data_IF_984301932062
#
_entry.id   IF_984301932062
#
_cell.length_a   1.000
_cell.length_b   1.000
_cell.length_c   1.000
_cell.angle_alpha   90.00
_cell.angle_beta   90.00
_cell.angle_gamma   90.00
#
_symmetry.space_group_name_H-M   'P 1'
#
loop_
_entity.id
_entity.type
_entity.pdbx_description
1 polymer ?
#
# COMPACT_ATOMS: atom_id res chain seq x y z
N UNK A 1 -4.54 -3.33 9.31
CA UNK A 1 -3.68 -2.92 7.67
C UNK A 1 -3.73 -4.78 7.05
N UNK A 2 -3.41 -4.37 5.81
CA UNK A 2 -3.54 -5.67 5.40
C UNK A 2 -2.63 -5.47 3.93
N UNK A 3 -1.82 -6.61 3.75
CA UNK A 3 -0.68 -6.66 3.04
C UNK A 3 -1.21 -8.07 1.94
N UNK A 4 -1.24 -7.95 0.59
CA UNK A 4 -1.58 -8.81 0.06
C UNK A 4 -1.04 -8.58 -1.22
N UNK A 5 -0.60 -9.99 -1.56
CA UNK A 5 0.17 -10.01 -3.25
C UNK A 5 -0.51 -11.21 -4.32
N UNK A 6 -1.12 -10.48 -5.11
CA UNK A 6 -1.78 -11.45 -6.15
C UNK A 6 -0.30 -11.75 -7.35
N UNK A 7 -0.42 -13.16 -6.72
CA UNK A 7 0.93 -13.60 -8.11
C UNK A 7 0.46 -13.22 -9.20
N UNK A 8 -0.99 -13.76 -9.85
CA UNK A 8 -1.27 -14.00 -11.02
C UNK A 8 -1.06 -12.64 -12.05
N UNK A 9 -1.01 -11.67 -11.21
CA UNK A 9 -1.21 -10.10 -11.99
C UNK A 9 0.23 -9.33 -11.18
N UNK A 10 0.99 -10.15 -10.28
CA UNK A 10 2.15 -9.59 -9.66
C UNK A 10 1.69 -8.17 -9.20
N UNK A 11 1.13 -8.27 -8.36
CA UNK A 11 0.18 -6.80 -7.55
C UNK A 11 0.31 -6.78 -6.32
N UNK A 12 0.85 -5.79 -5.52
CA UNK A 12 1.24 -5.61 -4.14
C UNK A 12 -0.11 -4.91 -4.00
N UNK A 13 -0.95 -5.05 -2.84
CA UNK A 13 -1.82 -4.53 -2.06
C UNK A 13 -1.84 -4.01 -1.11
N UNK A 14 -1.44 -3.22 -0.61
CA UNK A 14 -1.23 -2.53 1.01
C UNK A 14 -2.76 -1.57 1.06
N UNK A 15 -3.46 -2.75 2.01
CA UNK A 15 -4.77 -1.85 2.99
C UNK A 15 -4.31 -1.32 4.16
N UNK A 16 -4.40 0.23 4.71
CA UNK A 16 -4.01 1.03 5.70
C UNK A 16 -5.08 0.71 6.71
N UNK A 17 -6.39 1.09 6.49
CA UNK A 17 -7.82 1.03 6.82
C UNK A 17 -8.70 0.73 6.24
N UNK A 18 -9.94 0.15 7.05
CA UNK A 18 -11.31 0.52 6.45
C UNK A 18 -11.52 2.19 5.81
N UNK A 19 -12.03 1.99 5.07
CA UNK A 19 -12.80 2.89 4.72
C UNK A 19 -13.32 2.99 2.92
N UNK A 20 -14.24 3.98 2.77
CA UNK A 20 -15.14 3.89 1.02
C UNK A 20 -13.67 4.78 0.51
N UNK A 21 -13.74 4.77 -0.83
CA UNK A 21 -12.43 5.20 -1.70
C UNK A 21 -13.08 6.08 -2.31
N UNK A 22 -12.86 7.05 -2.12
CA UNK A 22 -13.75 8.28 -3.03
C UNK A 22 -12.74 9.23 -3.90
N UNK A 23 -11.74 8.94 -3.80
CA UNK A 23 -10.19 9.92 -4.69
C UNK A 23 -9.52 8.75 -4.89
N UNK A 24 -9.17 8.48 -6.26
CA UNK A 24 -7.77 7.51 -7.11
C UNK A 24 -7.41 8.68 -7.36
N UNK A 25 -5.97 8.09 -6.79
CA UNK A 25 -4.74 8.87 -7.79
C UNK A 25 -3.41 8.04 -8.19
N UNK A 26 -2.73 8.14 -9.25
CA UNK A 26 -2.10 7.73 -10.02
C UNK A 26 -0.92 8.20 -9.24
N UNK A 27 0.29 7.69 -9.01
CA UNK A 27 1.46 7.97 -8.35
C UNK A 27 2.85 7.61 -9.44
N UNK A 28 2.38 7.11 -10.12
CA UNK A 28 3.16 6.68 -11.31
C UNK A 28 2.37 5.56 -12.32
N UNK A 29 2.84 5.45 -13.67
CA UNK A 29 1.59 4.28 -14.12
C UNK A 29 1.78 3.07 -13.47
N UNK A 30 2.38 2.69 -12.65
CA UNK A 30 2.37 1.26 -11.60
C UNK A 30 1.91 1.36 -10.69
N UNK A 31 1.77 2.49 -9.91
CA UNK A 31 1.63 2.50 -8.58
C UNK A 31 0.28 3.64 -8.38
N UNK A 32 -0.92 3.18 -7.52
CA UNK A 32 -2.21 3.67 -7.13
C UNK A 32 -2.40 4.07 -6.39
N UNK A 33 -3.07 5.38 -5.19
CA UNK A 33 -3.09 5.30 -4.54
C UNK A 33 -4.55 5.87 -4.07
N UNK A 34 -5.24 4.98 -3.33
CA UNK A 34 -6.67 5.42 -2.82
C UNK A 34 -6.81 6.09 -1.64
N UNK A 35 -7.61 7.15 -1.61
CA UNK A 35 -7.82 7.93 -0.43
C UNK A 35 -9.72 7.89 -0.10
N UNK A 36 -9.84 8.17 1.33
CA UNK A 36 -11.21 8.73 1.89
C UNK A 36 -11.70 9.80 1.37
N UNK A 37 -13.00 10.71 1.78
CA UNK A 37 -13.21 11.40 1.68
C UNK A 37 -12.39 12.61 2.40
N UNK A 38 -11.93 12.45 2.88
CA UNK A 38 -11.47 13.29 4.56
C UNK A 38 -9.25 13.24 4.52
N UNK A 39 -9.44 12.83 3.23
CA UNK A 39 -8.29 12.92 2.06
C UNK A 39 -6.79 12.01 3.06
N UNK A 40 -7.40 10.86 3.75
CA UNK A 40 -6.88 9.84 4.31
C UNK A 40 -6.53 8.61 3.36
N UNK A 41 -5.13 7.84 3.34
CA UNK A 41 -4.83 6.58 2.61
C UNK A 41 -5.95 5.86 3.29
N UNK A 42 -6.39 4.41 2.18
CA UNK A 42 -7.02 3.85 2.41
C UNK A 42 -6.37 2.22 1.79
N UNK A 43 -5.50 2.44 0.77
CA UNK A 43 -5.18 1.62 -0.24
C UNK A 43 -4.09 2.33 -0.69
N UNK A 44 -2.84 1.51 -0.90
CA UNK A 44 -1.99 1.50 -2.55
C UNK A 44 -2.11 0.26 -3.29
N UNK A 45 -1.92 0.12 -4.38
CA UNK A 45 -1.92 -0.79 -5.10
C UNK A 45 -0.56 -0.70 -5.94
N UNK A 46 0.33 -1.80 -5.90
CA UNK A 46 1.31 -1.13 -6.77
C UNK A 46 1.95 -2.66 -7.77
N UNK A 47 2.17 -2.24 -9.20
CA UNK A 47 1.99 -3.23 -10.04
C UNK A 47 3.32 -3.54 -10.49
N UNK A 48 3.72 -4.47 -10.84
CA UNK A 48 5.21 -5.09 -11.16
C UNK A 48 5.63 -5.07 -9.65
N UNK A 49 5.42 -5.99 -8.84
CA UNK A 49 5.41 -5.74 -7.50
C UNK A 49 6.85 -6.38 -7.21
N UNK A 50 7.01 -7.46 -7.89
CA UNK A 50 8.29 -8.20 -7.97
C UNK A 50 9.24 -7.60 -8.39
N UNK A 51 9.52 -6.98 -9.34
CA UNK A 51 10.93 -5.87 -9.42
C UNK A 51 10.90 -4.54 -8.58
N UNK A 52 9.44 -4.32 -8.19
CA UNK A 52 9.53 -2.89 -7.55
C UNK A 52 9.74 -3.12 -6.16
N UNK A 53 9.80 -4.24 -5.43
CA UNK A 53 9.72 -3.93 -3.80
C UNK A 53 10.44 -5.51 -3.46
N UNK A 54 10.80 -5.66 -2.29
CA UNK A 54 10.86 -7.12 -1.85
C UNK A 54 10.38 -7.75 -0.94
N UNK A 55 9.45 -8.51 -2.20
CA UNK A 55 8.05 -9.59 -1.43
C UNK A 55 8.88 -10.59 -0.58
N UNK A 56 10.22 -11.11 -0.45
CA UNK A 56 10.24 -12.18 0.66
C UNK A 56 10.63 -11.43 1.74
N UNK A 57 10.52 -10.59 1.96
CA UNK A 57 10.70 -9.93 3.47
C UNK A 57 10.27 -8.76 3.56
N UNK A 58 8.97 -8.62 4.70
CA UNK A 58 8.11 -7.96 5.69
C UNK A 58 8.42 -8.38 6.59
N UNK A 59 8.50 -6.48 6.97
CA UNK A 59 8.62 -6.13 8.79
C UNK A 59 7.60 -5.09 9.00
N UNK A 60 6.88 -5.42 10.00
CA UNK A 60 6.73 -4.23 10.99
C UNK A 60 7.11 -4.03 12.45
N UNK A 61 7.45 -2.72 12.63
CA UNK A 61 8.09 -2.74 13.99
C UNK A 61 7.83 -1.49 14.70
N UNK A 62 7.32 -1.45 15.56
CA UNK A 62 6.93 -0.65 16.21
C UNK A 62 7.70 0.07 17.08
N UNK A 63 8.12 1.33 17.01
CA UNK A 63 9.34 2.08 18.25
C UNK A 63 8.69 2.63 19.03
N UNK A 64 8.94 2.80 20.18
CA UNK A 64 8.83 3.35 21.12
C UNK A 64 9.31 4.48 22.08
N UNK A 65 9.19 5.23 21.96
CA UNK A 65 10.26 6.44 22.78
C UNK A 65 10.34 7.32 22.14
N UNK A 66 11.16 8.13 22.40
CA UNK A 66 11.96 9.37 20.99
C UNK A 66 12.54 8.99 20.63
N UNK A 67 11.89 9.07 19.13
CA UNK A 67 12.87 8.96 17.73
C UNK A 67 14.04 9.76 18.34
N UNK A 68 14.88 9.18 17.80
CA UNK A 68 16.05 9.20 17.60
C UNK A 68 16.43 10.72 16.89
#
# INVERSE_FOLDING_TARGET
MRVEYFEDTDTLQITFKEGTVVDTRDLDENTLVEMDADGQLVAITIEHAQERTDLESFLYKKHRGAAA
#
